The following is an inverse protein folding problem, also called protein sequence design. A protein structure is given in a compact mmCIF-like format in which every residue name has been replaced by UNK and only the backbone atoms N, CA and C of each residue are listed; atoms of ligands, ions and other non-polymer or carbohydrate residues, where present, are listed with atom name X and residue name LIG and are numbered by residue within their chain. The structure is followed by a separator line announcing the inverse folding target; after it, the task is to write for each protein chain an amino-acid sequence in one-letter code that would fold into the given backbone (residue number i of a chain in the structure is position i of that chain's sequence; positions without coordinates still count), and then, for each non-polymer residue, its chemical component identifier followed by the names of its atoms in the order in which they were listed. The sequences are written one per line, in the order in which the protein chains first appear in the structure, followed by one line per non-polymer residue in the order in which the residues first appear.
data_IF_816764543725
#
_entry.id   IF_816764543725
#
_cell.length_a   1.000
_cell.length_b   1.000
_cell.length_c   1.000
_cell.angle_alpha   90.00
_cell.angle_beta   90.00
_cell.angle_gamma   90.00
#
_symmetry.space_group_name_H-M   'P 1'
#
loop_
_entity.id
_entity.type
_entity.pdbx_description
1 polymer ?
#
# COMPACT_ATOMS: atom_id res chain seq x y z
N UNK A 1 -13.75 -7.44 -0.75
CA UNK A 1 -12.92 -6.34 -1.69
C UNK A 1 -14.25 -5.56 -2.61
N UNK A 2 -13.75 -4.22 -2.45
CA UNK A 2 -14.45 -3.11 -3.55
C UNK A 2 -14.00 -2.54 -4.44
N UNK A 3 -14.36 -2.79 -6.06
CA UNK A 3 -13.18 -2.33 -6.91
C UNK A 3 -14.67 -1.69 -8.03
N UNK A 4 -14.46 -0.54 -8.41
CA UNK A 4 -15.55 -0.32 -9.64
C UNK A 4 -15.14 -1.17 -11.02
N UNK A 5 -13.85 -1.77 -11.10
CA UNK A 5 -13.98 -2.79 -12.04
C UNK A 5 -14.38 -3.99 -12.41
N UNK A 6 -14.79 -4.56 -13.19
CA UNK A 6 -15.21 -5.85 -13.06
C UNK A 6 -14.11 -6.83 -12.95
N UNK A 7 -13.03 -7.04 -14.16
CA UNK A 7 -11.68 -7.38 -13.97
C UNK A 7 -11.00 -7.61 -13.11
N UNK A 8 -11.16 -6.53 -12.32
CA UNK A 8 -9.70 -6.18 -11.03
C UNK A 8 -11.27 -7.58 -9.75
N UNK A 9 -12.40 -7.36 -9.59
CA UNK A 9 -13.26 -8.23 -8.94
C UNK A 9 -13.15 -9.67 -9.18
N UNK A 10 -12.79 -9.99 -10.92
CA UNK A 10 -12.97 -11.82 -11.11
C UNK A 10 -11.39 -12.19 -10.75
N UNK A 11 -10.14 -11.24 -10.79
CA UNK A 11 -8.89 -11.52 -10.36
C UNK A 11 -9.42 -11.75 -8.32
N UNK A 12 -10.07 -11.15 -7.73
CA UNK A 12 -10.28 -10.87 -6.48
C UNK A 12 -10.64 -12.78 -5.95
N UNK A 13 -12.25 -13.13 -6.70
CA UNK A 13 -12.80 -14.32 -6.82
C UNK A 13 -11.81 -15.17 -6.95
N UNK A 14 -10.94 -15.16 -8.21
CA UNK A 14 -10.15 -16.23 -8.09
C UNK A 14 -8.96 -16.31 -6.77
N UNK A 15 -8.80 -15.83 -6.08
CA UNK A 15 -8.33 -15.88 -4.93
C UNK A 15 -8.79 -16.05 -3.53
N UNK A 16 -10.43 -16.40 -3.57
CA UNK A 16 -11.18 -17.03 -3.13
C UNK A 16 -12.24 -15.30 -1.70
N UNK A 17 -11.83 -14.14 -2.86
CA UNK A 17 -12.01 -12.65 -1.81
C UNK A 17 -13.47 -12.48 -2.42
N UNK A 18 -14.86 -12.59 -1.52
CA UNK A 18 -15.63 -12.27 -1.06
C UNK A 18 -15.83 -10.37 -2.25
N UNK A 19 -16.50 -10.46 -3.27
CA UNK A 19 -16.43 -8.91 -4.19
C UNK A 19 -17.65 -7.84 -4.08
N UNK A 20 -17.52 -6.91 -4.23
CA UNK A 20 -18.85 -5.85 -4.43
C UNK A 20 -18.33 -4.85 -5.04
N UNK A 21 -18.91 -4.16 -5.71
CA UNK A 21 -18.95 -2.82 -6.64
C UNK A 21 -19.13 -1.54 -5.91
N UNK A 22 -19.73 -2.33 -4.56
CA UNK A 22 -20.55 -1.17 -3.67
C UNK A 22 -19.46 -0.95 -2.52
N UNK A 23 -19.03 -0.06 -2.26
CA UNK A 23 -17.80 0.46 -1.23
C UNK A 23 -17.97 0.65 -0.21
N UNK A 24 -19.89 1.12 0.30
CA UNK A 24 -20.29 1.23 1.25
C UNK A 24 -20.72 -0.25 2.13
N UNK A 25 -21.06 -0.87 1.05
CA UNK A 25 -21.59 -2.55 1.76
C UNK A 25 -20.02 -3.25 2.58
N UNK A 26 -19.37 -3.05 1.34
CA UNK A 26 -17.94 -3.31 2.03
C UNK A 26 -17.21 -3.20 3.39
N UNK A 27 -17.62 -1.60 3.35
CA UNK A 27 -17.19 -1.06 4.92
C UNK A 27 -18.09 -1.49 5.95
N UNK A 28 -19.28 -1.59 5.61
CA UNK A 28 -20.78 -2.14 6.54
C UNK A 28 -20.17 -3.45 6.91
N UNK A 29 -19.10 -4.25 6.26
CA UNK A 29 -19.23 -5.76 6.40
C UNK A 29 -17.94 -5.81 7.04
N UNK A 30 -17.05 -5.17 7.42
CA UNK A 30 -15.40 -5.38 7.54
C UNK A 30 -15.33 -4.37 9.09
N UNK A 31 -14.04 -4.78 9.83
CA UNK A 31 -13.66 -4.70 10.95
C UNK A 31 -12.64 -3.89 10.77
N UNK A 32 -11.85 -3.81 9.85
CA UNK A 32 -10.56 -2.82 9.12
C UNK A 32 -10.86 -2.62 7.29
N UNK A 33 -10.63 -1.43 7.18
CA UNK A 33 -10.85 -0.98 6.00
C UNK A 33 -9.89 -0.45 5.43
N UNK A 34 -8.66 -1.24 4.32
CA UNK A 34 -7.81 -0.67 3.79
C UNK A 34 -8.53 0.14 2.32
N UNK A 35 -7.40 1.38 2.30
CA UNK A 35 -8.04 2.33 1.20
C UNK A 35 -6.71 1.79 0.60
N UNK A 36 -7.00 1.14 -0.63
CA UNK A 36 -6.12 0.69 -1.56
C UNK A 36 -5.99 1.32 -3.03
N UNK A 37 -6.73 2.92 -3.29
CA UNK A 37 -6.95 3.09 -4.15
C UNK A 37 -5.71 4.32 -4.83
N UNK A 38 -6.02 4.66 -5.85
CA UNK A 38 -4.99 6.32 -6.52
C UNK A 38 -4.94 7.09 -5.55
N UNK A 39 -3.85 8.16 -5.53
CA UNK A 39 -4.35 9.07 -4.52
C UNK A 39 -5.23 10.17 -5.18
N UNK A 40 -5.48 10.10 -6.20
CA UNK A 40 -6.28 11.35 -6.84
C UNK A 40 -7.71 11.05 -6.48
N UNK A 41 -7.90 9.66 -6.20
CA UNK A 41 -9.48 8.93 -5.99
C UNK A 41 -9.97 8.66 -4.26
N UNK A 42 -8.38 9.20 -3.68
CA UNK A 42 -8.99 8.84 -1.55
C UNK A 42 -10.17 10.19 -1.55
N UNK A 43 -9.86 11.28 -1.83
CA UNK A 43 -10.59 11.73 -1.43
C UNK A 43 -12.60 12.01 -1.84
N UNK A 44 -12.44 11.41 -3.08
CA UNK A 44 -14.17 11.37 -3.06
C UNK A 44 -14.79 9.35 -2.48
N UNK A 45 -13.37 8.87 -2.62
CA UNK A 45 -13.92 7.49 -1.39
C UNK A 45 -13.85 7.92 0.02
N UNK A 46 -13.13 8.36 0.57
CA UNK A 46 -13.43 8.93 1.81
C UNK A 46 -14.67 9.49 1.96
N UNK A 47 -15.37 10.12 1.30
CA UNK A 47 -16.35 11.21 1.67
C UNK A 47 -17.70 10.65 1.77
N UNK A 48 -17.52 9.11 0.48
CA UNK A 48 -18.59 8.16 0.22
C UNK A 48 -18.96 7.73 1.22
N UNK A 49 -17.90 6.83 2.28
CA UNK A 49 -17.64 5.95 2.97
C UNK A 49 -17.67 6.27 4.45
N UNK A 50 -18.05 7.69 4.48
CA UNK A 50 -17.77 8.44 5.61
C UNK A 50 -18.69 7.70 6.86
N UNK A 51 -19.65 8.01 6.68
CA UNK A 51 -21.31 7.77 7.29
C UNK A 51 -21.11 6.25 7.91
N UNK A 52 -20.60 5.23 7.24
CA UNK A 52 -20.65 3.83 6.92
C UNK A 52 -19.52 3.43 8.00
N UNK A 53 -18.40 4.36 8.17
CA UNK A 53 -16.95 3.97 8.56
C UNK A 53 -17.07 3.90 9.84
N UNK A 54 -18.04 4.41 11.12
CA UNK A 54 -18.13 4.48 12.32
C UNK A 54 -16.96 4.34 12.66
N UNK A 55 -16.18 3.22 13.69
CA UNK A 55 -14.97 3.47 14.54
C UNK A 55 -14.23 2.31 14.10
N UNK A 56 -14.32 2.22 12.74
CA UNK A 56 -13.48 1.01 12.36
C UNK A 56 -11.72 1.30 12.03
N UNK A 57 -11.41 0.43 11.87
CA UNK A 57 -9.54 0.78 11.56
C UNK A 57 -9.54 1.06 10.06
N UNK A 58 -8.77 2.37 9.85
CA UNK A 58 -8.60 2.97 8.63
C UNK A 58 -7.15 2.67 8.01
N UNK A 59 -6.66 1.73 7.22
CA UNK A 59 -5.40 1.86 7.07
C UNK A 59 -5.62 1.91 5.61
N UNK A 60 -4.41 2.90 5.54
CA UNK A 60 -4.25 3.77 4.17
C UNK A 60 -2.86 3.69 3.21
N UNK A 61 -2.65 3.28 2.52
CA UNK A 61 -1.20 2.80 1.33
C UNK A 61 -1.23 4.27 0.19
N UNK A 62 -2.30 5.00 0.76
CA UNK A 62 -2.42 6.32 -0.80
C UNK A 62 -0.98 6.94 -0.38
N UNK A 63 -0.08 7.06 -0.99
CA UNK A 63 1.20 8.15 -0.89
C UNK A 63 0.85 9.62 -0.60
N UNK A 64 1.42 10.36 -0.46
CA UNK A 64 0.90 11.31 -0.38
C UNK A 64 -0.35 12.09 0.64
N UNK A 65 -0.92 11.32 0.46
CA UNK A 65 -2.40 11.49 1.54
C UNK A 65 -2.12 11.33 2.91
N UNK A 66 -2.51 12.72 4.32
CA UNK A 66 -2.07 12.58 5.33
C UNK A 66 -2.76 12.40 5.87
N UNK A 67 -2.90 11.96 7.00
CA UNK A 67 -3.83 11.62 8.37
C UNK A 67 -4.61 12.53 8.14
N UNK A 68 -4.63 13.58 8.44
CA UNK A 68 -5.49 15.04 8.64
C UNK A 68 -6.40 15.16 7.29
N UNK A 69 -5.93 15.09 6.16
CA UNK A 69 -6.83 15.02 5.07
C UNK A 69 -7.64 13.74 5.15
N UNK A 70 -7.19 12.65 5.53
CA UNK A 70 -7.80 11.73 5.38
C UNK A 70 -9.05 11.76 6.45
N UNK A 71 -8.66 12.58 7.52
CA UNK A 71 -10.04 13.19 8.83
C UNK A 71 -10.77 13.90 8.55
N UNK A 72 -10.30 15.19 7.82
CA UNK A 72 -11.11 15.68 7.49
C UNK A 72 -12.35 15.26 6.40
N UNK A 73 -12.03 14.12 5.93
CA UNK A 73 -12.83 13.69 4.89
C UNK A 73 -13.72 12.57 5.35
N UNK A 74 -13.33 11.87 6.15
CA UNK A 74 -13.96 10.41 6.84
C UNK A 74 -14.45 11.29 8.16
N UNK A 75 -14.27 12.29 8.64
CA UNK A 75 -14.63 12.74 10.06
C UNK A 75 -13.63 12.50 11.40
N UNK A 76 -13.75 13.47 12.34
CA UNK A 76 -12.77 13.55 13.36
C UNK A 76 -13.07 12.41 14.21
N UNK A 77 -11.94 11.97 14.95
CA UNK A 77 -11.32 11.08 16.05
C UNK A 77 -12.00 9.88 15.39
N UNK A 78 -11.31 9.84 13.96
CA UNK A 78 -11.64 8.15 13.51
C UNK A 78 -9.80 7.62 13.19
N UNK A 79 -10.35 6.58 13.51
CA UNK A 79 -8.78 5.46 13.94
C UNK A 79 -7.81 5.02 12.54
N UNK A 80 -6.93 6.16 12.36
CA UNK A 80 -6.22 5.74 11.04
C UNK A 80 -4.60 5.07 10.97
N UNK A 81 -4.31 4.41 10.15
CA UNK A 81 -2.62 4.20 10.28
C UNK A 81 -2.85 4.46 8.91
N UNK A 82 -1.73 5.15 8.42
CA UNK A 82 -0.80 5.49 7.58
C UNK A 82 0.11 4.51 7.24
N UNK A 83 0.44 4.13 5.94
CA UNK A 83 1.12 2.74 5.43
C UNK A 83 1.94 3.36 4.32
N UNK A 84 3.32 3.17 4.14
CA UNK A 84 3.74 3.20 2.99
C UNK A 84 4.79 1.48 2.42
N UNK A 85 4.06 0.88 1.61
CA UNK A 85 4.30 -0.77 1.22
C UNK A 85 5.51 -0.08 0.15
N UNK A 86 5.94 -1.51 -0.41
CA UNK A 86 6.65 -1.30 -1.66
C UNK A 86 6.24 -2.32 -2.34
N UNK A 87 6.78 -2.65 -3.37
CA UNK A 87 6.23 -3.40 -4.73
C UNK A 87 6.64 -5.06 -4.26
N UNK A 88 7.92 -5.04 -4.16
CA UNK A 88 8.49 -6.48 -3.43
C UNK A 88 7.30 -6.98 -2.25
N UNK A 89 6.04 -6.47 -2.07
CA UNK A 89 5.10 -6.81 -1.04
C UNK A 89 4.50 -8.03 -1.91
N UNK A 90 4.38 -8.06 -3.07
CA UNK A 90 3.95 -9.28 -4.16
C UNK A 90 4.08 -10.19 -4.25
N UNK A 91 5.26 -10.30 -3.62
CA UNK A 91 6.62 -11.79 -3.61
C UNK A 91 6.78 -11.86 -2.20
N UNK A 92 5.89 -11.13 -1.29
CA UNK A 92 5.91 -11.61 0.52
C UNK A 92 7.70 -10.78 0.47
N UNK A 93 7.49 -10.33 -0.11
CA UNK A 93 8.98 -9.69 0.35
C UNK A 93 9.60 -7.99 0.27
N UNK A 94 8.21 -7.49 0.69
CA UNK A 94 7.99 -6.21 0.93
C UNK A 94 8.64 -5.81 2.36
N UNK A 95 8.93 -4.22 2.30
CA UNK A 95 8.93 -3.32 3.74
C UNK A 95 7.77 -2.30 3.51
N UNK A 96 7.03 -2.46 4.61
CA UNK A 96 6.17 -1.28 4.91
C UNK A 96 6.11 -0.73 6.28
N UNK A 97 6.47 0.76 5.86
CA UNK A 97 6.42 1.92 7.32
C UNK A 97 5.41 2.27 7.22
N UNK A 98 5.16 1.95 8.80
CA UNK A 98 3.47 2.31 9.32
C UNK A 98 3.50 3.54 10.57
N UNK A 99 2.25 4.45 10.19
CA UNK A 99 2.45 5.84 10.81
C UNK A 99 0.64 5.06 11.77
N UNK A 100 0.79 5.87 13.04
CA UNK A 100 -0.39 5.66 13.87
C UNK A 100 -1.12 6.80 14.02
N UNK A 101 -1.77 7.20 13.87
CA UNK A 101 -2.70 8.86 14.43
C UNK A 101 -2.61 8.88 16.62
N UNK A 102 -2.54 9.48 17.06
CA UNK A 102 -3.06 9.29 18.41
C UNK A 102 -4.28 8.58 19.38
N UNK A 103 -4.99 8.30 17.86
CA UNK A 103 -6.46 7.79 18.57
C UNK A 103 -6.59 6.24 18.67
N UNK A 104 -4.76 5.65 18.22
CA UNK A 104 -4.66 4.38 17.44
C UNK A 104 -4.24 3.44 18.83
N UNK A 105 -4.73 2.38 18.85
CA UNK A 105 -4.50 1.72 20.44
C UNK A 105 -3.27 0.42 20.47
N UNK A 106 -2.48 -0.34 21.22
CA UNK A 106 -2.35 -1.21 20.92
C UNK A 106 -2.73 -2.83 19.98
N UNK A 107 -4.18 -2.82 20.06
CA UNK A 107 -4.26 -3.84 19.74
C UNK A 107 -4.70 -3.84 18.33
N UNK A 108 -4.87 -2.07 18.07
CA UNK A 108 -5.20 -1.98 16.25
C UNK A 108 -3.82 -2.06 15.43
N UNK A 109 -3.04 -1.11 16.59
CA UNK A 109 -1.70 -1.55 15.96
C UNK A 109 -0.89 -3.11 15.88
N UNK A 110 -1.15 -3.98 16.29
CA UNK A 110 -0.96 -5.67 16.53
C UNK A 110 -2.13 -6.31 15.51
N UNK A 111 -3.47 -5.44 14.76
CA UNK A 111 -3.85 -5.71 13.83
C UNK A 111 -2.95 -5.61 12.69
N UNK A 112 -3.16 -4.08 12.32
CA UNK A 112 -2.26 -3.54 10.86
C UNK A 112 -0.97 -4.42 10.79
N UNK A 113 -0.07 -4.50 11.93
CA UNK A 113 1.14 -5.47 11.89
C UNK A 113 1.16 -6.43 11.23
N UNK A 114 -0.24 -7.42 11.74
CA UNK A 114 -0.62 -8.45 11.24
C UNK A 114 -0.83 -8.64 10.01
N UNK A 115 -1.78 -7.90 9.26
CA UNK A 115 -1.86 -7.59 8.15
C UNK A 115 -1.10 -7.30 6.96
N UNK A 116 -0.29 -6.12 7.25
CA UNK A 116 0.73 -6.15 6.71
C UNK A 116 1.97 -6.73 6.30
N UNK A 117 2.68 -7.23 7.64
CA UNK A 117 3.18 -8.75 7.78
C UNK A 117 3.00 -9.83 7.10
N UNK A 118 1.77 -10.28 6.62
CA UNK A 118 1.76 -11.36 5.68
C UNK A 118 2.04 -10.54 4.10
N UNK A 119 2.52 -9.60 3.94
CA UNK A 119 3.45 -9.30 2.32
C UNK A 119 5.02 -8.91 2.63
N UNK A 120 5.56 -9.49 3.98
CA UNK A 120 6.70 -8.52 4.60
C UNK A 120 7.24 -8.01 5.61
N UNK A 121 8.28 -7.02 5.44
CA UNK A 121 8.50 -6.65 6.91
C UNK A 121 7.38 -5.25 7.01
N UNK A 122 7.93 -4.81 8.64
CA UNK A 122 7.21 -3.66 8.65
C UNK A 122 7.86 -2.79 9.68
N UNK A 123 7.86 -1.80 10.15
CA UNK A 123 8.56 -0.68 11.01
C UNK A 123 7.48 0.42 11.25
N UNK A 124 7.43 1.03 12.51
CA UNK A 124 6.77 1.99 13.08
C UNK A 124 7.60 2.97 13.06
N UNK A 125 7.15 4.02 12.24
CA UNK A 125 7.54 5.81 12.63
C UNK A 125 7.06 6.48 13.69
N UNK A 126 7.85 7.41 14.27
CA UNK A 126 7.14 7.86 15.23
C UNK A 126 6.48 9.11 14.64
N UNK A 127 7.00 9.96 13.68
CA UNK A 127 6.22 11.01 13.41
C UNK A 127 5.58 10.65 11.51
N UNK A 128 4.67 11.21 11.36
CA UNK A 128 3.86 11.15 10.07
C UNK A 128 5.14 11.54 9.02
N UNK A 129 5.67 12.58 9.12
CA UNK A 129 6.78 13.26 8.12
C UNK A 129 7.86 12.07 7.41
N UNK A 130 8.13 11.10 8.58
CA UNK A 130 9.19 9.85 8.28
C UNK A 130 8.76 9.32 6.95
N UNK A 131 7.35 9.41 7.01
CA UNK A 131 6.80 8.22 5.92
C UNK A 131 7.37 9.24 4.32
N UNK A 132 7.91 10.36 4.26
CA UNK A 132 8.38 11.08 3.00
C UNK A 132 9.85 10.12 2.77
N UNK A 133 10.39 9.90 3.59
CA UNK A 133 12.04 9.24 3.49
C UNK A 133 11.42 7.79 3.67
N UNK A 134 10.68 6.80 4.23
CA UNK A 134 10.30 5.81 3.66
C UNK A 134 9.86 5.53 1.93
N UNK A 135 9.09 6.49 2.17
CA UNK A 135 8.80 6.59 0.16
C UNK A 135 10.15 7.06 -0.64
N UNK A 136 11.07 7.35 -0.43
CA UNK A 136 11.76 8.12 -0.98
C UNK A 136 12.64 6.64 -0.79
N UNK A 137 13.57 5.95 0.03
CA UNK A 137 14.63 4.97 0.28
C UNK A 137 13.67 3.66 -0.34
N UNK A 138 12.28 2.95 0.42
CA UNK A 138 11.98 1.71 0.04
C UNK A 138 10.76 1.66 -0.95
N UNK A 139 10.11 2.86 -0.86
CA UNK A 139 8.82 3.18 -2.18
C UNK A 139 9.33 2.79 -3.35
N UNK A 140 10.25 3.76 -3.71
CA UNK A 140 10.85 4.38 -4.91
C UNK A 140 12.22 3.37 -5.13
N UNK A 141 12.90 2.61 -3.92
CA UNK A 141 14.64 2.05 -4.15
C UNK A 141 13.90 1.13 -5.10
N UNK A 142 13.23 0.08 -5.24
CA UNK A 142 13.40 -1.00 -6.05
C UNK A 142 13.38 -0.26 -7.72
N UNK A 143 12.57 0.90 -8.01
CA UNK A 143 12.60 1.67 -9.56
C UNK A 143 14.21 1.96 -9.65
N UNK A 144 14.88 2.40 -8.79
CA UNK A 144 16.20 2.77 -8.96
C UNK A 144 17.02 1.41 -9.44
N UNK A 145 16.83 0.52 -8.45
CA UNK A 145 17.70 -1.03 -8.66
C UNK A 145 17.36 -1.43 -10.26
N UNK A 146 15.87 -1.88 -10.59
CA UNK A 146 16.12 -1.70 -11.85
C UNK A 146 16.10 -1.11 -13.14
N UNK A 147 16.36 0.09 -12.90
CA UNK A 147 17.09 1.27 -13.81
C UNK A 147 18.48 1.01 -13.55
N UNK A 148 19.48 0.54 -12.64
CA UNK A 148 20.88 0.52 -12.91
C UNK A 148 20.76 -0.92 -13.33
N UNK A 149 20.41 -1.97 -13.14
CA UNK A 149 20.49 -3.04 -14.03
C UNK A 149 20.18 -3.34 -15.48
N UNK A 150 18.96 -2.50 -15.37
CA UNK A 150 18.63 -2.38 -16.92
C UNK A 150 19.80 -1.63 -17.91
N UNK A 151 20.47 -0.62 -17.59
CA UNK A 151 21.75 0.52 -17.76
C UNK A 151 22.76 -0.65 -17.91
N UNK A 152 23.20 -1.36 -16.74
CA UNK A 152 23.96 -2.43 -16.64
C UNK A 152 23.96 -3.74 -18.03
N UNK A 153 22.98 -4.15 -18.30
CA UNK A 153 22.60 -5.12 -19.10
C UNK A 153 22.44 -4.32 -20.26
N UNK A 154 22.14 -3.05 -20.88
CA UNK A 154 22.47 -2.24 -22.15
C UNK A 154 24.14 -2.38 -22.55
N UNK A 155 24.66 -1.59 -21.04
CA UNK A 155 26.02 -1.49 -21.69
C UNK A 155 26.97 -2.80 -21.64
N UNK A 156 26.58 -4.50 -21.05
CA UNK A 156 26.72 -5.61 -21.32
C UNK A 156 26.86 -5.69 -22.98
N UNK A 157 25.60 -5.49 -23.35
CA UNK A 157 25.59 -6.19 -24.79
C UNK A 157 26.03 -4.86 -25.66
N UNK A 158 26.37 -3.97 -25.56
CA UNK A 158 27.02 -2.90 -26.24
C UNK A 158 28.31 -3.63 -26.48
N UNK A 159 29.59 -3.93 -25.28
CA UNK A 159 30.39 -4.68 -25.14
C UNK A 159 30.86 -5.86 -25.84
N UNK A 160 29.32 -6.34 -26.27
CA UNK A 160 29.47 -7.62 -27.05
C UNK A 160 29.21 -8.67 -26.76
N UNK A 161 28.30 -8.99 -25.68
CA UNK A 161 27.87 -10.27 -24.91
C UNK A 161 26.42 -10.27 -25.56
N UNK A 162 25.97 -11.23 -25.65
CA UNK A 162 24.43 -11.96 -26.50
C UNK A 162 23.68 -11.12 -24.69
N UNK A 163 22.52 -11.20 -24.79
CA UNK A 163 21.48 -10.31 -23.92
C UNK A 163 21.54 -12.15 -23.30
N UNK A 164 21.45 -12.91 -23.63
CA UNK A 164 21.19 -13.75 -22.12
C UNK A 164 22.39 -14.29 -20.98
N UNK A 165 23.65 -13.56 -21.35
CA UNK A 165 25.03 -13.96 -20.50
C UNK A 165 24.88 -12.25 -20.04
N UNK A 166 24.49 -11.48 -20.87
CA UNK A 166 24.28 -9.94 -20.42
C UNK A 166 23.52 -10.04 -19.03
N UNK A 167 22.50 -10.58 -19.55
CA UNK A 167 20.95 -10.54 -18.44
C UNK A 167 21.89 -11.48 -17.06
N UNK A 168 22.01 -12.30 -17.57
CA UNK A 168 22.54 -13.31 -16.03
C UNK A 168 23.56 -12.94 -15.30
N UNK A 169 24.85 -12.47 -15.98
CA UNK A 169 25.88 -11.60 -15.19
C UNK A 169 25.18 -10.31 -14.42
N UNK A 170 24.38 -9.60 -14.73
CA UNK A 170 24.13 -8.89 -14.21
C UNK A 170 22.81 -9.35 -12.95
N UNK A 171 22.19 -10.60 -12.97
CA UNK A 171 21.42 -10.50 -12.24
C UNK A 171 21.59 -11.75 -10.92
N UNK A 172 23.02 -11.79 -11.18
CA UNK A 172 23.80 -13.19 -9.69
C UNK A 172 24.55 -12.56 -9.42
#
# INVERSE_FOLDING_TARGET
AADPFPAALEEAIKLGVNTTDDNRAAVSQSDVVILSVKPNVVADLANEIAGDIGERLVVSVAAGITSASLLDWLGDDKHIIRCMPNTPAQIQRGITGLYATPAINEDERNIAGQILGAVGEFIWVNDESELHAVTAVSGSGPAYFFYVIEAMEKAAIQLGLSTDIARKLVLE
#
